data_IF_220087349803
#
_entry.id   IF_220087349803
#
_cell.length_a   1.000
_cell.length_b   1.000
_cell.length_c   1.000
_cell.angle_alpha   90.00
_cell.angle_beta   90.00
_cell.angle_gamma   90.00
#
_symmetry.space_group_name_H-M   'P 1'
#
loop_
_entity.id
_entity.type
_entity.pdbx_description
1 polymer ?
#
# COMPACT_ATOMS: atom_id res chain seq x y z
N UNK A 1 -5.14 -12.90 22.60
CA UNK A 1 -5.49 -12.68 21.42
C UNK A 1 -5.89 -12.31 20.94
N UNK A 2 -5.89 -12.08 19.07
CA UNK A 2 -6.20 -10.87 18.89
C UNK A 2 -7.29 -11.40 17.76
N UNK A 3 -8.64 -10.51 17.98
CA UNK A 3 -9.98 -10.98 17.39
C UNK A 3 -9.75 -10.39 15.88
N UNK A 4 -9.93 -11.33 14.90
CA UNK A 4 -9.64 -11.12 13.58
C UNK A 4 -11.02 -10.77 13.32
N UNK A 5 -11.82 -9.64 12.76
CA UNK A 5 -12.38 -10.05 11.75
C UNK A 5 -12.31 -9.99 10.63
N UNK A 6 -12.92 -10.94 10.05
CA UNK A 6 -12.86 -11.51 8.44
C UNK A 6 -14.23 -10.24 7.93
N UNK A 7 -14.36 -9.60 6.98
CA UNK A 7 -15.54 -8.73 6.10
C UNK A 7 -14.90 -9.54 4.66
N UNK A 8 -16.60 -9.79 4.32
CA UNK A 8 -16.35 -10.70 2.77
C UNK A 8 -17.10 -9.35 1.83
N UNK A 9 -16.27 -9.32 0.81
CA UNK A 9 -16.44 -8.48 -0.10
C UNK A 9 -18.10 -8.59 -0.82
N UNK A 10 -18.65 -9.68 -0.61
CA UNK A 10 -19.75 -9.95 -0.95
C UNK A 10 -20.97 -9.48 -0.13
N UNK A 11 -21.17 -9.52 0.93
CA UNK A 11 -22.13 -9.82 2.00
C UNK A 11 -23.06 -8.66 1.99
N UNK A 12 -22.96 -7.16 1.55
CA UNK A 12 -23.52 -6.58 1.34
C UNK A 12 -22.97 -5.28 -0.29
N UNK A 13 -23.87 -5.63 -1.20
CA UNK A 13 -24.10 -4.76 -2.22
C UNK A 13 -24.61 -3.73 -1.44
N UNK A 14 -24.58 -3.00 -0.58
CA UNK A 14 -25.17 -1.62 -0.15
C UNK A 14 -24.63 -0.70 -1.46
N UNK A 15 -25.30 -0.05 -2.32
CA UNK A 15 -24.72 0.91 -3.24
C UNK A 15 -23.91 2.13 -2.25
N UNK A 16 -22.79 2.56 -2.83
CA UNK A 16 -22.01 3.22 -1.68
C UNK A 16 -20.68 3.49 -1.02
N UNK A 17 -20.28 3.90 -1.40
CA UNK A 17 -18.67 4.00 -0.40
C UNK A 17 -18.59 4.06 1.15
N UNK A 18 -18.75 2.80 1.75
CA UNK A 18 -18.53 2.64 3.40
C UNK A 18 -16.71 2.82 3.51
N UNK A 19 -16.54 4.03 4.15
CA UNK A 19 -15.48 3.90 4.51
C UNK A 19 -14.56 3.34 5.75
N UNK A 20 -13.80 3.50 5.68
CA UNK A 20 -12.85 2.04 6.70
C UNK A 20 -12.45 2.58 7.31
N UNK A 21 -11.99 2.21 9.06
CA UNK A 21 -11.47 3.52 9.94
C UNK A 21 -9.67 2.82 9.40
N UNK A 22 -8.84 4.00 9.45
CA UNK A 22 -7.31 4.12 9.24
C UNK A 22 -7.29 3.59 7.85
N UNK A 23 -8.32 3.61 6.58
CA UNK A 23 -7.79 3.25 4.82
C UNK A 23 -6.94 3.94 4.46
N UNK A 24 -7.37 5.54 4.65
CA UNK A 24 -6.84 6.61 4.33
C UNK A 24 -5.32 6.47 4.56
N UNK A 25 -4.57 5.48 6.02
CA UNK A 25 -3.26 5.74 6.25
C UNK A 25 -2.16 4.59 5.20
N UNK A 26 -2.87 3.68 4.59
CA UNK A 26 -2.59 2.92 3.73
C UNK A 26 -2.59 3.53 2.04
N UNK A 27 -3.33 4.28 1.75
CA UNK A 27 -3.92 5.20 0.76
C UNK A 27 -2.96 6.17 0.50
N UNK A 28 -2.26 6.98 1.59
CA UNK A 28 -1.56 7.95 1.39
C UNK A 28 -0.02 7.20 1.49
N UNK A 29 0.36 6.54 1.84
CA UNK A 29 1.37 5.31 2.00
C UNK A 29 1.84 5.11 0.03
N UNK A 30 0.61 4.52 -0.77
CA UNK A 30 0.80 4.19 -1.70
C UNK A 30 0.46 6.02 -2.61
N UNK A 31 0.60 6.92 -2.24
CA UNK A 31 0.59 7.87 -3.10
C UNK A 31 1.94 8.41 -3.20
N UNK A 32 2.50 8.53 -1.88
CA UNK A 32 3.48 8.66 -1.96
C UNK A 32 4.50 7.77 -2.42
N UNK A 33 4.63 6.70 -2.77
CA UNK A 33 5.14 5.38 -3.72
C UNK A 33 5.04 6.03 -4.72
N UNK A 34 3.83 6.28 -5.61
CA UNK A 34 3.50 7.39 -7.19
C UNK A 34 4.36 8.15 -7.17
N UNK A 35 4.93 8.80 -6.41
CA UNK A 35 5.77 10.08 -6.63
C UNK A 35 7.09 8.64 -6.61
N UNK A 36 7.66 8.24 -6.61
CA UNK A 36 8.73 7.85 -6.58
C UNK A 36 8.59 7.11 -8.01
N UNK A 37 9.23 8.23 -8.91
CA UNK A 37 9.81 7.95 -10.03
C UNK A 37 10.34 6.47 -10.59
N UNK A 38 11.18 5.71 -9.48
CA UNK A 38 11.72 4.50 -9.59
C UNK A 38 10.79 3.64 -9.92
N UNK A 39 9.49 3.71 -8.97
CA UNK A 39 8.55 2.53 -9.11
C UNK A 39 7.19 3.03 -10.24
N UNK A 40 7.52 3.65 -10.87
CA UNK A 40 6.47 4.20 -11.99
C UNK A 40 6.30 3.23 -13.00
N UNK A 41 7.39 1.80 -12.62
CA UNK A 41 7.23 0.84 -14.05
C UNK A 41 7.94 0.02 -13.01
N UNK A 42 7.64 -1.46 -12.52
CA UNK A 42 8.68 -2.02 -12.72
C UNK A 42 9.65 -2.82 -13.74
N UNK A 43 11.04 -2.32 -13.54
CA UNK A 43 12.02 -2.67 -14.31
C UNK A 43 12.70 -4.00 -14.15
N UNK A 44 12.31 -4.40 -12.77
CA UNK A 44 13.57 -5.94 -12.24
C UNK A 44 12.47 -7.30 -13.15
N UNK A 45 13.67 -7.78 -13.72
CA UNK A 45 13.35 -9.48 -14.18
C UNK A 45 12.57 -10.60 -13.09
N UNK A 46 13.35 -10.58 -11.58
CA UNK A 46 12.88 -11.21 -10.67
C UNK A 46 12.25 -10.70 -10.11
N UNK A 47 10.99 -11.23 -9.53
CA UNK A 47 10.60 -10.60 -8.05
C UNK A 47 10.64 -10.34 -6.45
N UNK A 48 11.79 -10.86 -6.96
CA UNK A 48 12.32 -10.99 -5.46
C UNK A 48 13.66 -9.17 -5.32
N UNK A 49 13.87 -8.84 -6.64
CA UNK A 49 14.45 -7.77 -7.13
C UNK A 49 13.15 -6.24 -7.22
N UNK A 50 11.99 -6.50 -7.45
CA UNK A 50 10.88 -5.95 -7.76
C UNK A 50 10.66 -5.65 -6.26
N UNK A 51 10.79 -6.77 -5.13
CA UNK A 51 10.28 -6.53 -3.95
C UNK A 51 11.43 -5.82 -2.79
N UNK A 52 12.75 -5.69 -3.74
CA UNK A 52 13.57 -5.15 -2.61
C UNK A 52 13.77 -3.56 -3.07
N UNK A 53 13.21 -3.36 -4.36
CA UNK A 53 12.94 -1.86 -4.32
C UNK A 53 12.12 -1.05 -3.66
N UNK A 54 10.53 -1.61 -3.99
CA UNK A 54 9.54 -1.51 -3.39
C UNK A 54 10.10 -1.16 -1.30
N UNK A 55 11.25 -1.98 -0.54
CA UNK A 55 11.80 -1.50 0.81
C UNK A 55 12.74 -0.29 0.23
N UNK A 56 13.20 -0.65 -0.68
CA UNK A 56 14.19 0.43 -0.80
C UNK A 56 13.39 2.15 -0.72
N UNK A 57 12.63 2.28 -1.36
CA UNK A 57 11.93 3.01 -1.34
C UNK A 57 10.81 3.69 -0.30
N UNK A 58 10.63 2.52 0.58
CA UNK A 58 10.07 2.90 1.79
C UNK A 58 11.21 3.38 3.25
N UNK A 59 12.52 2.62 3.08
CA UNK A 59 13.00 3.72 3.85
C UNK A 59 13.95 4.72 3.64
N UNK A 60 13.85 5.13 2.14
CA UNK A 60 14.20 6.56 1.52
C UNK A 60 12.97 7.56 2.25
N UNK A 61 11.95 6.92 1.99
CA UNK A 61 10.54 8.34 2.34
C UNK A 61 10.49 8.66 3.76
N UNK A 62 11.18 7.09 4.53
CA UNK A 62 10.96 7.59 6.24
C UNK A 62 12.37 8.24 6.50
N UNK A 63 13.59 8.09 5.64
CA UNK A 63 14.77 8.52 5.99
C UNK A 63 14.57 10.50 5.98
N UNK A 64 13.37 10.47 4.33
CA UNK A 64 13.07 12.10 4.29
C UNK A 64 12.30 12.72 5.34
N UNK A 65 11.78 12.11 6.54
CA UNK A 65 10.80 12.51 7.40
C UNK A 65 11.66 12.38 8.78
N UNK A 66 13.20 12.09 8.62
CA UNK A 66 13.17 11.91 9.62
C UNK A 66 14.24 13.85 9.37
#
# INVERSE_FOLDING_TARGET
>A
GYLLQVVMRSDNQQAGFKPIHKRWVIERTFSWFDNDRRLCRNYELLLESSETMVKIAAIKLLLNKI
#
